data_IF_475470421316
#
_entry.id   IF_475470421316
#
_cell.length_a   1.000
_cell.length_b   1.000
_cell.length_c   1.000
_cell.angle_alpha   90.00
_cell.angle_beta   90.00
_cell.angle_gamma   90.00
#
_symmetry.space_group_name_H-M   'P 1'
#
loop_
_entity.id
_entity.type
_entity.pdbx_description
1 polymer ?
#
# COMPACT_ATOMS: atom_id res chain seq x y z
N UNK A 1 3.22 9.29 9.42
CA UNK A 1 2.25 8.85 8.87
C UNK A 1 1.99 7.16 9.06
N UNK A 2 1.15 6.80 9.71
CA UNK A 2 0.89 5.46 10.06
C UNK A 2 0.22 4.86 8.99
N UNK A 3 0.62 3.32 9.10
CA UNK A 3 -0.28 2.67 8.29
C UNK A 3 -1.52 2.45 7.62
N UNK A 4 -2.45 3.02 8.48
CA UNK A 4 -3.98 2.93 8.74
C UNK A 4 -4.18 4.15 7.81
N UNK A 5 -3.75 5.16 8.58
CA UNK A 5 -4.01 6.59 7.76
C UNK A 5 -3.34 6.37 6.05
N UNK A 6 -2.42 5.65 5.41
CA UNK A 6 -1.86 5.61 4.39
C UNK A 6 -3.07 5.00 3.59
N UNK A 7 -3.52 3.25 4.04
CA UNK A 7 -4.29 2.31 3.71
C UNK A 7 -5.52 3.32 3.49
N UNK A 8 -6.12 3.87 4.23
CA UNK A 8 -7.17 4.76 4.08
C UNK A 8 -7.06 5.98 2.89
N UNK A 9 -6.08 6.23 3.00
CA UNK A 9 -5.83 7.55 1.93
C UNK A 9 -5.98 7.63 0.62
N UNK A 10 -5.14 6.05 0.26
CA UNK A 10 -5.41 5.51 -1.22
C UNK A 10 -6.67 4.74 -1.20
N UNK A 11 -7.20 4.36 -0.61
CA UNK A 11 -8.44 3.81 -0.86
C UNK A 11 -9.57 5.23 -1.13
N UNK A 12 -9.73 6.22 -0.53
CA UNK A 12 -10.41 7.42 -0.54
C UNK A 12 -9.65 8.09 -2.13
N UNK A 13 -8.47 7.94 -2.09
CA UNK A 13 -8.01 8.38 -3.62
C UNK A 13 -8.87 8.19 -4.78
N UNK A 14 -8.81 6.18 -4.72
CA UNK A 14 -9.39 5.65 -5.72
C UNK A 14 -10.83 5.84 -5.90
N UNK A 15 -11.54 5.93 -4.63
CA UNK A 15 -12.72 6.54 -4.70
C UNK A 15 -13.33 7.93 -5.40
N UNK A 16 -12.70 8.97 -4.97
CA UNK A 16 -12.52 10.00 -5.79
C UNK A 16 -12.81 10.11 -7.36
N UNK A 17 -12.12 9.19 -8.03
CA UNK A 17 -11.42 8.74 -9.19
C UNK A 17 -12.72 8.03 -9.92
N UNK A 18 -14.20 8.16 -9.15
CA UNK A 18 -15.42 6.76 -9.33
C UNK A 18 -15.00 5.28 -9.92
N UNK A 19 -14.18 4.95 -8.29
CA UNK A 19 -14.01 3.46 -7.90
C UNK A 19 -15.05 3.02 -7.12
N UNK A 20 -15.75 1.76 -7.75
CA UNK A 20 -16.42 1.04 -6.48
C UNK A 20 -15.23 1.07 -5.25
N UNK A 21 -16.27 0.72 -4.27
CA UNK A 21 -15.42 0.57 -3.44
C UNK A 21 -14.51 -1.19 -3.20
N UNK A 22 -15.13 -1.95 -3.56
CA UNK A 22 -14.38 -3.34 -3.98
C UNK A 22 -12.94 -3.18 -5.06
N UNK A 23 -13.60 -2.39 -5.63
CA UNK A 23 -12.40 -2.23 -6.82
C UNK A 23 -11.20 -0.96 -6.03
N UNK A 24 -11.62 -0.12 -5.49
CA UNK A 24 -10.61 0.87 -4.81
C UNK A 24 -9.79 0.17 -3.83
N UNK A 25 -10.27 -1.14 -3.30
CA UNK A 25 -9.43 -1.77 -2.05
C UNK A 25 -8.62 -2.70 -3.37
N UNK A 26 -9.23 -3.24 -4.40
CA UNK A 26 -8.02 -3.95 -5.24
C UNK A 26 -6.88 -3.13 -5.84
N UNK A 27 -7.03 -1.83 -6.39
CA UNK A 27 -6.44 -1.37 -6.71
C UNK A 27 -5.11 -0.42 -5.62
N UNK A 28 -5.61 -0.28 -4.87
CA UNK A 28 -5.44 0.15 -3.34
C UNK A 28 -3.95 -1.21 -2.88
N UNK A 29 -4.52 -2.21 -2.99
CA UNK A 29 -3.30 -3.55 -2.36
C UNK A 29 -2.58 -3.64 -3.97
N UNK A 30 -2.86 -3.35 -5.12
CA UNK A 30 -2.02 -3.78 -6.00
C UNK A 30 -1.14 -2.76 -6.06
N UNK A 31 -1.22 -1.32 -5.76
CA UNK A 31 -0.57 -0.28 -5.63
C UNK A 31 0.38 -0.67 -4.65
N UNK A 32 0.52 -1.10 -3.79
CA UNK A 32 0.99 -1.66 -2.18
C UNK A 32 2.26 -2.55 -3.00
N UNK A 33 1.41 -3.67 -3.11
CA UNK A 33 2.81 -4.77 -3.91
C UNK A 33 3.37 -4.50 -4.78
N UNK A 34 3.04 -3.33 -5.78
CA UNK A 34 4.39 -2.74 -6.21
C UNK A 34 5.45 -2.32 -6.07
N UNK A 35 5.03 -1.37 -4.90
CA UNK A 35 5.92 -0.66 -4.09
C UNK A 35 7.12 -1.77 -3.62
N UNK A 36 5.97 -2.87 -3.29
CA UNK A 36 7.25 -3.76 -2.75
C UNK A 36 8.28 -3.94 -3.65
N UNK A 37 7.62 -4.77 -4.43
CA UNK A 37 8.15 -5.19 -5.65
C UNK A 37 9.53 -4.50 -5.99
N UNK A 38 8.90 -2.76 -6.31
CA UNK A 38 10.23 -2.26 -6.67
C UNK A 38 11.29 -2.16 -5.85
N UNK A 39 10.96 -1.81 -4.60
CA UNK A 39 12.01 -2.05 -3.44
C UNK A 39 12.90 -3.62 -3.36
N UNK A 40 12.51 -4.54 -3.63
CA UNK A 40 13.03 -5.99 -4.47
C UNK A 40 13.84 -5.68 -5.25
N UNK A 41 13.53 -4.98 -6.43
CA UNK A 41 13.91 -5.11 -7.59
C UNK A 41 15.43 -4.04 -7.80
N UNK A 42 15.19 -3.42 -7.31
CA UNK A 42 16.39 -2.24 -6.94
C UNK A 42 17.44 -2.70 -5.84
N UNK A 43 17.09 -3.74 -5.37
CA UNK A 43 18.14 -4.09 -4.68
C UNK A 43 18.66 -3.64 -2.53
N UNK A 44 17.47 -2.69 -2.96
CA UNK A 44 17.96 -1.91 -1.70
C UNK A 44 18.32 -2.99 -0.21
N UNK A 45 19.62 -2.29 0.30
CA UNK A 45 19.62 -2.84 1.18
C UNK A 45 19.39 -2.02 2.77
N UNK A 46 20.20 -3.04 3.39
CA UNK A 46 19.54 -2.29 5.15
C UNK A 46 18.53 -1.84 5.62
N UNK A 47 18.86 -1.04 6.62
CA UNK A 47 17.29 -1.27 7.69
C UNK A 47 16.19 -0.37 6.98
N UNK A 48 16.77 0.42 6.32
CA UNK A 48 15.66 1.63 5.33
C UNK A 48 14.79 0.77 4.64
N UNK A 49 15.10 0.24 3.93
CA UNK A 49 14.44 -0.52 3.01
C UNK A 49 13.71 -1.89 3.64
N UNK A 50 14.32 -2.47 4.64
CA UNK A 50 13.08 -3.36 5.48
C UNK A 50 12.20 -2.64 5.98
N UNK A 51 12.68 -1.41 6.88
CA UNK A 51 11.06 -1.04 7.45
C UNK A 51 10.31 -0.24 6.16
N UNK A 52 10.49 -0.26 5.16
CA UNK A 52 9.68 0.70 3.62
C UNK A 52 8.86 -0.56 3.33
N UNK A 53 9.47 -1.70 3.48
CA UNK A 53 8.81 -3.08 2.56
C UNK A 53 7.96 -3.70 4.18
N UNK A 54 8.01 -3.48 5.32
CA UNK A 54 7.22 -3.62 6.66
C UNK A 54 6.25 -2.84 6.63
N UNK A 55 6.79 -1.82 6.50
CA UNK A 55 5.47 -0.76 5.84
C UNK A 55 4.16 -0.62 5.45
N UNK A 56 4.62 -1.16 4.23
CA UNK A 56 3.71 -1.34 2.92
C UNK A 56 2.99 -2.91 3.14
N UNK A 57 3.50 -3.82 4.11
CA UNK A 57 3.15 -4.89 3.87
C UNK A 57 2.01 -4.68 4.90
N UNK A 58 2.08 -3.78 6.06
CA UNK A 58 1.18 -3.63 6.83
C UNK A 58 0.25 -2.77 6.41
N UNK A 59 0.23 -1.92 5.50
CA UNK A 59 -0.71 -0.99 4.58
C UNK A 59 -1.45 -2.24 4.19
N UNK A 60 -0.78 -3.22 3.18
CA UNK A 60 -1.83 -4.35 2.95
C UNK A 60 -2.59 -4.76 3.73
N UNK A 61 -2.15 -4.92 4.33
CA UNK A 61 -3.10 -6.05 6.03
C UNK A 61 -4.18 -4.42 6.44
N UNK A 62 -4.01 -3.40 6.81
CA UNK A 62 -4.78 -2.41 6.89
C UNK A 62 -5.87 -2.13 5.82
N UNK A 63 -5.51 -2.41 4.68
CA UNK A 63 -6.63 -2.32 3.43
C UNK A 63 -7.12 -3.43 3.42
N UNK A 64 -7.03 -4.53 3.89
CA UNK A 64 -7.58 -5.56 3.88
C UNK A 64 -8.37 -5.76 5.27
N UNK A 65 -8.62 -5.37 6.14
CA UNK A 65 -9.43 -5.01 7.16
C UNK A 65 -10.61 -3.87 6.72
N UNK A 66 -10.36 -2.54 5.85
CA UNK A 66 -11.04 -1.92 5.82
C UNK A 66 -12.44 -2.35 5.07
#
# INVERSE_FOLDING_TARGET
MDSWDKAHNIIIRFLKQGMTYDKAKEAATYLAKEVISEIDMHHEKGFDALFRKEYWEQVIKEIDKV
#
